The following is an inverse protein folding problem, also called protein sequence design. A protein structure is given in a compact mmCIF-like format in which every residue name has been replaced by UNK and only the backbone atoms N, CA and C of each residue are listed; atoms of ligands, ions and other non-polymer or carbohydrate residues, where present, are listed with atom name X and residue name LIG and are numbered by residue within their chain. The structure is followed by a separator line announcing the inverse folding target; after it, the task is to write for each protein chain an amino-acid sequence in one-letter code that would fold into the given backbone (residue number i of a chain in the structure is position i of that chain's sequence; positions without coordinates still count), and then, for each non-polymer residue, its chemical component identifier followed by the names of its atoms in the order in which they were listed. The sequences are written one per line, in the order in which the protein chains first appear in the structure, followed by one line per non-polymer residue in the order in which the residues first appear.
data_IF_278158262677
#
_entry.id   IF_278158262677
#
_cell.length_a   1.000
_cell.length_b   1.000
_cell.length_c   1.000
_cell.angle_alpha   90.00
_cell.angle_beta   90.00
_cell.angle_gamma   90.00
#
_symmetry.space_group_name_H-M   'P 1'
#
loop_
_entity.id
_entity.type
_entity.pdbx_description
1 polymer ?
#
# COMPACT_ATOMS: atom_id res chain seq x y z
N UNK A 1 18.65 15.03 -0.30
CA UNK A 1 17.55 15.58 -0.67
C UNK A 1 17.40 16.84 0.87
N UNK A 2 16.90 17.94 -0.19
CA UNK A 2 16.79 18.89 1.00
C UNK A 2 15.71 19.08 1.97
N UNK A 3 16.47 18.78 3.61
CA UNK A 3 16.08 18.91 4.72
C UNK A 3 14.92 19.33 5.30
N UNK A 4 15.53 20.65 4.90
CA UNK A 4 14.55 22.33 4.97
C UNK A 4 13.35 22.27 4.71
N UNK A 5 13.37 22.31 2.75
CA UNK A 5 11.73 22.17 2.40
C UNK A 5 11.19 22.41 3.06
N UNK A 6 10.03 22.45 3.30
CA UNK A 6 8.78 22.18 3.74
C UNK A 6 8.24 22.10 5.26
N UNK A 7 9.37 22.81 6.22
CA UNK A 7 8.92 22.39 7.26
C UNK A 7 7.76 22.67 8.22
N UNK A 8 7.56 23.88 7.71
CA UNK A 8 6.19 24.32 7.84
C UNK A 8 4.95 23.79 7.58
N UNK A 9 4.94 22.97 6.53
CA UNK A 9 4.03 22.16 6.02
C UNK A 9 3.99 20.60 6.74
N UNK A 10 5.07 20.39 6.77
CA UNK A 10 5.44 19.16 7.81
C UNK A 10 4.68 19.18 9.19
N UNK A 11 4.87 20.30 10.00
CA UNK A 11 4.35 20.75 11.16
C UNK A 11 3.02 20.60 10.79
N UNK A 12 2.13 21.46 10.18
CA UNK A 12 0.77 21.40 9.59
C UNK A 12 0.46 20.23 9.76
N UNK A 13 1.00 19.22 9.03
CA UNK A 13 0.32 18.00 8.87
C UNK A 13 0.58 16.66 10.28
N UNK A 14 1.76 17.05 11.03
CA UNK A 14 1.88 16.42 12.21
C UNK A 14 0.60 17.24 13.47
N UNK A 15 0.33 18.03 13.12
CA UNK A 15 -0.21 19.25 14.53
C UNK A 15 -2.03 18.32 13.73
N UNK A 16 -2.05 18.17 12.16
CA UNK A 16 -3.75 17.60 12.32
C UNK A 16 -3.75 16.43 12.82
N UNK A 17 -2.57 15.23 12.47
CA UNK A 17 -2.97 14.22 13.35
C UNK A 17 -3.31 14.25 14.48
N UNK A 18 -2.51 14.79 15.42
CA UNK A 18 -2.32 14.99 16.84
C UNK A 18 -3.32 15.80 18.00
N UNK A 19 -4.33 16.44 17.01
CA UNK A 19 -5.49 16.72 17.50
C UNK A 19 -6.62 16.35 17.52
N UNK A 20 -6.46 14.57 16.50
CA UNK A 20 -7.70 14.08 16.35
C UNK A 20 -7.92 13.13 18.09
N UNK A 21 -8.69 13.02 18.90
CA UNK A 21 -8.79 12.15 19.95
C UNK A 21 -9.43 10.75 19.89
N UNK A 22 -10.04 10.44 18.51
CA UNK A 22 -10.88 8.75 18.22
C UNK A 22 -9.65 8.41 17.14
N UNK A 23 -9.18 8.93 16.33
CA UNK A 23 -8.70 8.69 15.22
C UNK A 23 -8.79 9.57 14.09
N UNK A 24 -7.74 9.25 12.80
CA UNK A 24 -7.56 10.13 11.37
C UNK A 24 -7.72 9.44 10.63
N UNK A 25 -8.32 9.38 9.52
CA UNK A 25 -8.44 9.38 8.05
C UNK A 25 -8.14 10.78 7.44
N UNK A 26 -7.04 9.54 6.40
CA UNK A 26 -6.12 10.68 5.30
C UNK A 26 -6.52 9.88 4.03
N UNK A 27 -7.25 10.70 3.30
CA UNK A 27 -7.25 10.49 2.02
C UNK A 27 -6.04 10.71 0.70
N UNK A 28 -5.73 9.89 0.21
CA UNK A 28 -4.31 10.07 -0.78
C UNK A 28 -4.96 9.56 -2.16
N UNK A 29 -3.79 9.83 -3.11
CA UNK A 29 -3.99 9.21 -4.42
C UNK A 29 -2.87 7.85 -4.25
N UNK A 30 -3.40 6.89 -4.62
CA UNK A 30 -2.86 5.26 -4.77
C UNK A 30 -1.63 4.87 -5.15
N UNK A 31 -1.48 6.19 -6.23
CA UNK A 31 -0.35 5.96 -7.00
C UNK A 31 0.81 6.95 -6.76
N UNK A 32 0.61 7.77 -6.14
CA UNK A 32 1.41 9.11 -5.67
C UNK A 32 1.23 9.74 -4.43
N UNK A 33 1.10 9.06 -3.65
CA UNK A 33 1.01 9.43 -2.66
C UNK A 33 1.89 10.52 -1.55
N UNK A 34 1.71 11.78 -0.97
CA UNK A 34 2.22 12.55 -0.53
C UNK A 34 3.49 11.83 0.53
N UNK A 35 4.61 12.60 0.11
CA UNK A 35 5.89 12.32 1.01
C UNK A 35 5.70 11.97 2.60
N UNK A 36 4.48 12.97 2.72
CA UNK A 36 4.39 12.71 4.80
C UNK A 36 3.56 11.20 4.86
N UNK A 37 3.09 10.85 3.62
CA UNK A 37 2.60 9.21 4.15
C UNK A 37 3.77 8.49 3.76
N UNK A 38 4.76 8.59 2.97
CA UNK A 38 5.71 7.61 3.37
C UNK A 38 6.22 7.92 4.47
N UNK A 39 6.71 9.01 5.17
CA UNK A 39 7.30 9.48 6.41
C UNK A 39 6.38 8.90 7.90
N UNK A 40 5.04 8.70 7.75
CA UNK A 40 4.32 8.21 8.59
C UNK A 40 4.30 6.69 8.45
N UNK A 41 4.12 6.25 7.23
CA UNK A 41 4.15 4.69 7.04
C UNK A 41 5.49 4.00 7.55
N UNK A 42 6.77 5.07 7.18
CA UNK A 42 8.38 4.56 8.14
C UNK A 42 8.09 4.75 9.46
N UNK A 43 7.41 5.30 9.97
CA UNK A 43 7.31 5.57 11.52
C UNK A 43 6.42 4.89 12.29
N UNK A 44 5.10 4.69 11.64
CA UNK A 44 4.05 3.48 12.43
C UNK A 44 3.71 2.52 12.33
N UNK A 45 4.63 1.98 10.81
CA UNK A 45 4.96 0.72 10.40
C UNK A 45 3.18 0.14 9.36
N UNK A 46 3.09 -0.81 10.28
CA UNK A 46 1.39 -1.55 10.01
C UNK A 46 0.53 -0.40 11.23
N UNK A 47 0.53 -0.05 11.72
CA UNK A 47 -0.60 0.81 12.41
C UNK A 47 -1.19 2.26 11.41
N UNK A 48 -0.76 2.32 10.46
CA UNK A 48 -1.07 2.91 8.70
C UNK A 48 -1.90 1.84 8.43
N UNK A 49 -3.30 1.97 8.40
CA UNK A 49 -3.96 0.64 7.32
C UNK A 49 -4.53 1.51 6.55
N UNK A 50 -4.68 0.78 4.94
CA UNK A 50 -5.02 1.20 4.30
C UNK A 50 -6.48 0.75 3.91
N UNK A 51 -7.54 1.39 3.24
CA UNK A 51 -9.03 0.71 2.98
C UNK A 51 -9.53 1.65 2.18
N UNK A 52 -10.61 0.93 1.13
CA UNK A 52 -10.87 1.86 0.44
C UNK A 52 -11.79 2.63 0.93
N UNK A 53 -12.51 3.63 -0.16
CA UNK A 53 -13.41 4.86 0.65
C UNK A 53 -15.14 3.96 0.88
N UNK A 54 -15.09 2.31 1.06
CA UNK A 54 -15.97 1.84 1.01
C UNK A 54 -15.72 0.87 2.81
N UNK A 55 -14.24 1.34 2.91
CA UNK A 55 -13.88 0.39 4.25
C UNK A 55 -13.33 -0.67 4.10
N UNK A 56 -13.28 -1.09 2.63
CA UNK A 56 -12.88 -2.37 2.03
C UNK A 56 -11.09 -2.06 3.03
N UNK A 57 -10.59 -3.40 3.46
CA UNK A 57 -8.81 -3.63 4.01
C UNK A 57 -8.08 -3.66 2.47
N UNK A 58 -7.10 -2.65 2.09
CA UNK A 58 -6.48 -2.68 0.99
C UNK A 58 -5.34 -3.67 1.10
N UNK A 59 -4.66 -4.97 0.76
CA UNK A 59 -3.61 -5.58 0.71
C UNK A 59 -1.95 -4.37 0.26
N UNK A 60 -2.00 -4.11 1.77
CA UNK A 60 -0.43 -3.14 1.71
C UNK A 60 0.57 -4.31 1.41
N UNK A 61 1.55 -3.38 0.44
CA UNK A 61 2.92 -4.07 0.01
C UNK A 61 4.04 -4.30 1.55
N UNK A 62 4.29 -5.62 1.40
CA UNK A 62 5.10 -5.71 2.89
C UNK A 62 6.71 -4.83 2.85
N UNK A 63 6.75 -4.68 1.98
CA UNK A 63 8.06 -3.77 1.80
C UNK A 63 8.19 -2.58 1.65
N UNK A 64 7.43 -1.76 1.22
CA UNK A 64 7.31 -0.12 0.93
C UNK A 64 6.19 0.09 2.10
N UNK A 65 5.50 -0.67 2.38
CA UNK A 65 4.50 0.00 3.15
C UNK A 65 2.96 0.78 2.94
N UNK A 66 3.76 1.67 2.34
CA UNK A 66 3.08 2.73 1.49
C UNK A 66 2.27 2.26 0.19
N UNK A 67 2.86 1.47 -0.44
CA UNK A 67 1.91 0.59 -1.65
C UNK A 67 0.96 -0.10 -1.36
N UNK A 68 0.23 -0.70 -2.61
CA UNK A 68 -0.56 -1.72 -2.35
C UNK A 68 -0.30 -2.58 -3.70
N UNK A 69 -0.63 -4.37 -2.83
CA UNK A 69 -0.37 -5.24 -3.80
C UNK A 69 -1.30 -5.25 -5.10
N UNK A 70 -1.07 -5.27 -6.05
CA UNK A 70 -2.07 -5.13 -7.24
C UNK A 70 -1.99 -6.27 -7.97
N UNK A 71 -3.37 -6.79 -8.12
CA UNK A 71 -3.12 -7.70 -9.74
C UNK A 71 -2.31 -7.24 -11.52
N UNK A 72 -1.36 -7.78 -11.57
CA UNK A 72 -0.67 -7.21 -12.49
C UNK A 72 -0.69 -8.69 -14.07
N UNK A 73 -0.48 -8.02 -15.30
CA UNK A 73 0.05 -9.35 -15.91
C UNK A 73 1.15 -9.00 -16.73
N UNK A 74 1.79 -9.95 -16.56
CA UNK A 74 2.92 -10.22 -17.69
C UNK A 74 2.57 -10.12 -19.25
N UNK A 75 3.73 -9.86 -20.05
CA UNK A 75 3.85 -10.16 -21.76
C UNK A 75 3.04 -11.39 -22.00
N UNK A 76 3.49 -12.73 -20.89
CA UNK A 76 3.36 -13.74 -21.46
C UNK A 76 1.81 -14.42 -20.98
N UNK A 77 0.52 -13.38 -20.13
CA UNK A 77 -0.07 -13.65 -19.53
C UNK A 77 -0.23 -14.13 -18.61
N UNK A 78 0.75 -14.31 -17.77
CA UNK A 78 0.64 -14.69 -16.48
C UNK A 78 0.56 -13.42 -15.71
N UNK A 79 -0.41 -14.03 -14.25
CA UNK A 79 -1.14 -13.05 -13.27
C UNK A 79 0.01 -13.02 -12.17
N UNK A 80 0.61 -12.14 -11.94
CA UNK A 80 0.86 -11.19 -10.39
C UNK A 80 0.89 -10.62 -9.72
N UNK A 81 0.93 -10.37 -8.17
CA UNK A 81 0.93 -8.72 -7.67
C UNK A 81 2.05 -8.16 -7.44
N UNK A 82 2.24 -7.06 -8.02
CA UNK A 82 3.01 -6.06 -7.95
C UNK A 82 3.02 -4.60 -7.07
N UNK A 83 3.55 -4.05 -6.69
CA UNK A 83 3.79 -3.11 -5.55
C UNK A 83 3.23 -1.95 -6.97
N UNK A 84 2.08 -1.50 -6.45
CA UNK A 84 1.91 0.00 -7.11
C UNK A 84 1.86 1.16 -7.32
N UNK A 85 3.57 1.37 -6.56
CA UNK A 85 4.74 2.53 -6.09
C UNK A 85 5.49 2.24 -7.30
N UNK A 86 5.35 1.43 -8.60
CA UNK A 86 6.69 1.82 -9.47
C UNK A 86 6.73 2.98 -10.05
N UNK A 87 7.97 3.62 -9.75
CA UNK A 87 9.18 2.64 -9.84
C UNK A 87 10.21 2.78 -8.90
N UNK A 88 9.38 3.23 -7.80
CA UNK A 88 10.02 3.79 -6.87
C UNK A 88 9.88 2.37 -5.87
N UNK A 89 8.45 0.98 -6.23
CA UNK A 89 8.87 0.09 -5.32
C UNK A 89 8.97 -0.75 -6.53
N UNK A 90 9.99 -2.00 -6.51
CA UNK A 90 9.79 -2.84 -7.54
C UNK A 90 8.94 -4.26 -7.04
N UNK A 91 8.67 -4.28 -5.34
CA UNK A 91 8.47 -5.48 -5.18
C UNK A 91 7.06 -6.23 -6.18
N UNK A 92 7.74 -7.53 -6.41
CA UNK A 92 6.26 -8.59 -6.92
C UNK A 92 5.93 -9.59 -6.67
N UNK A 93 5.20 -10.89 -6.42
CA UNK A 93 4.64 -12.14 -5.61
C UNK A 93 4.20 -12.49 -7.28
N UNK A 94 4.32 -13.82 -7.31
CA UNK A 94 3.96 -15.02 -8.10
C UNK A 94 2.56 -15.15 -7.83
N UNK A 95 1.62 -15.59 -8.51
CA UNK A 95 0.86 -16.28 -7.93
C UNK A 95 0.61 -17.83 -8.20
N UNK A 96 0.70 -18.17 -7.12
CA UNK A 96 0.88 -20.05 -7.01
C UNK A 96 -0.35 -20.42 -7.19
N UNK A 97 -0.54 -21.07 -8.18
CA UNK A 97 -1.64 -22.18 -8.76
C UNK A 97 -1.72 -22.36 -7.47
N UNK A 98 -2.98 -22.57 -6.46
CA UNK A 98 -3.54 -24.26 -5.93
C UNK A 98 -3.87 -24.36 -6.82
N UNK A 99 -3.32 -26.10 -6.74
CA UNK A 99 -4.06 -26.75 -7.87
C UNK A 99 -4.98 -27.52 -7.01
N UNK A 100 -5.93 -27.15 -8.45
CA UNK A 100 -7.63 -27.93 -7.44
C UNK A 100 -7.35 -29.29 -7.73
N UNK A 101 -7.64 -29.98 -7.14
CA UNK A 101 -7.47 -31.46 -6.72
C UNK A 101 -8.92 -32.04 -7.36
N UNK A 102 -8.40 -32.28 -8.45
CA UNK A 102 -9.44 -33.03 -9.49
C UNK A 102 -9.37 -34.82 -8.55
N UNK A 103 -10.50 -34.57 -7.82
CA UNK A 103 -10.60 -35.47 -7.12
C UNK A 103 -11.79 -35.86 -8.28
N UNK A 104 -11.42 -37.08 -8.77
CA UNK A 104 -12.04 -38.14 -9.83
C UNK A 104 -12.84 -38.79 -9.06
N UNK A 105 -14.65 -38.67 -9.18
CA UNK A 105 -15.49 -39.42 -9.94
C UNK A 105 -14.75 -41.03 -10.14
N UNK A 106 -14.53 -41.86 -9.80
CA UNK A 106 -15.10 -43.42 -9.56
C UNK A 106 -16.23 -43.79 -9.40
N UNK A 107 -16.90 -44.19 -10.24
CA UNK A 107 -18.18 -45.08 -10.15
C UNK A 107 -18.49 -46.30 -9.14
#
# INVERSE_FOLDING_TARGET
MNIRAYAEERRLFYVALTRASRGVYLITNSRQPSRYIRELCEIAGYEVRYETIEGAALRQCPVCLVGQMVEKRNKNGTVFHGCNQFPDCRHSEGVRAQSTARLHRRA
#
